data_IF_431074785574
#
_entry.id   IF_431074785574
#
_cell.length_a   1.000
_cell.length_b   1.000
_cell.length_c   1.000
_cell.angle_alpha   90.00
_cell.angle_beta   90.00
_cell.angle_gamma   90.00
#
_symmetry.space_group_name_H-M   'P 1'
#
loop_
_entity.id
_entity.type
_entity.pdbx_description
1 polymer ?
#
# COMPACT_ATOMS: atom_id res chain seq x y z
N UNK A 1 -4.03 16.13 -62.82
CA UNK A 1 -4.90 14.78 -62.47
C UNK A 1 -3.89 13.90 -61.96
N UNK A 2 -3.31 13.79 -60.35
CA UNK A 2 -2.35 13.10 -60.18
C UNK A 2 -1.67 13.09 -60.12
N UNK A 3 -0.39 12.68 -59.39
CA UNK A 3 -0.46 12.09 -57.76
C UNK A 3 1.31 12.90 -57.34
N UNK A 4 1.17 13.75 -55.83
CA UNK A 4 2.60 13.94 -55.21
C UNK A 4 2.38 13.25 -54.46
N UNK A 5 3.83 12.23 -54.11
CA UNK A 5 3.79 12.20 -53.04
C UNK A 5 5.62 11.79 -52.63
N UNK A 6 5.85 12.52 -51.89
CA UNK A 6 7.25 11.86 -50.51
C UNK A 6 7.25 12.34 -49.58
N UNK A 7 6.85 11.61 -48.85
CA UNK A 7 7.21 12.01 -47.55
C UNK A 7 7.72 10.83 -46.39
N UNK A 8 9.48 11.17 -46.12
CA UNK A 8 10.24 11.18 -45.29
C UNK A 8 9.22 11.05 -43.84
N UNK A 9 9.34 10.13 -43.52
CA UNK A 9 9.07 9.95 -41.61
C UNK A 9 10.14 9.46 -40.20
N UNK A 10 10.92 10.84 -40.28
CA UNK A 10 11.73 10.34 -39.09
C UNK A 10 10.98 9.98 -38.07
N UNK A 11 11.81 8.81 -37.64
CA UNK A 11 11.82 7.87 -36.43
C UNK A 11 12.50 8.79 -35.34
N UNK A 12 11.65 9.16 -34.55
CA UNK A 12 12.63 9.76 -32.83
C UNK A 12 12.48 8.84 -32.29
N UNK A 13 13.09 8.08 -31.84
CA UNK A 13 13.47 7.02 -30.26
C UNK A 13 13.12 7.75 -29.42
N UNK A 14 12.76 7.85 -28.47
CA UNK A 14 12.36 7.82 -27.22
C UNK A 14 13.67 7.02 -26.76
N UNK A 15 14.57 7.74 -25.77
CA UNK A 15 15.92 7.24 -24.99
C UNK A 15 15.25 6.94 -23.83
N UNK A 16 15.18 5.81 -23.59
CA UNK A 16 15.06 4.90 -22.49
C UNK A 16 16.07 5.29 -21.31
N UNK A 17 15.41 5.77 -19.94
CA UNK A 17 16.13 5.79 -19.02
C UNK A 17 16.71 4.41 -18.29
N UNK A 18 17.95 4.22 -18.49
CA UNK A 18 18.47 3.37 -17.75
C UNK A 18 18.84 3.66 -16.69
N UNK A 19 18.38 3.03 -15.43
CA UNK A 19 18.39 3.52 -14.13
C UNK A 19 19.63 2.50 -13.85
N UNK A 20 20.82 3.11 -13.58
CA UNK A 20 22.40 2.43 -13.02
C UNK A 20 22.14 2.54 -11.57
N UNK A 21 21.81 1.59 -10.84
CA UNK A 21 21.89 1.88 -9.68
C UNK A 21 23.27 0.88 -9.20
N UNK A 22 24.71 1.89 -9.27
CA UNK A 22 25.65 1.65 -9.02
C UNK A 22 26.07 3.36 -7.84
N UNK A 23 25.50 3.25 -6.43
CA UNK A 23 26.06 4.06 -5.57
C UNK A 23 27.41 3.35 -5.25
N UNK A 24 28.39 4.25 -5.43
CA UNK A 24 29.73 4.16 -4.79
C UNK A 24 29.47 5.18 -3.57
N UNK A 25 29.51 4.19 -2.84
CA UNK A 25 30.00 4.72 -1.22
C UNK A 25 31.33 4.75 -1.11
N UNK A 26 31.62 6.32 -0.97
CA UNK A 26 33.07 6.21 -0.67
C UNK A 26 33.45 5.90 1.05
N UNK A 27 34.38 5.12 1.07
CA UNK A 27 34.91 4.43 2.15
C UNK A 27 35.63 5.77 3.39
N UNK A 28 35.25 6.23 4.25
CA UNK A 28 36.02 6.84 5.06
C UNK A 28 37.35 6.30 6.10
N UNK A 29 38.13 6.96 5.14
CA UNK A 29 39.53 6.68 5.88
C UNK A 29 40.08 6.54 7.36
N UNK A 30 41.01 5.82 7.37
CA UNK A 30 41.40 5.66 8.88
C UNK A 30 42.13 6.59 9.50
N UNK A 31 41.97 7.23 10.71
CA UNK A 31 42.85 7.88 11.38
C UNK A 31 43.02 7.60 12.51
N UNK A 32 44.01 7.03 12.93
CA UNK A 32 44.81 6.50 13.79
C UNK A 32 45.22 7.71 15.16
N UNK A 33 44.50 7.71 16.24
CA UNK A 33 45.27 8.59 17.45
C UNK A 33 44.94 7.73 18.88
N UNK A 34 45.80 7.27 19.07
CA UNK A 34 45.71 6.69 20.97
C UNK A 34 45.78 7.98 21.85
N UNK A 35 44.48 7.65 22.84
CA UNK A 35 44.88 7.99 24.55
C UNK A 35 44.49 7.18 25.42
N UNK A 36 45.29 7.02 26.65
CA UNK A 36 44.47 5.65 27.71
C UNK A 36 43.97 7.01 28.34
N UNK A 37 42.80 6.39 29.64
CA UNK A 37 42.04 6.92 30.53
C UNK A 37 41.28 6.20 31.57
N UNK A 38 41.66 5.15 32.44
CA UNK A 38 41.81 4.34 33.44
C UNK A 38 40.70 5.13 34.27
N UNK A 39 39.71 4.78 34.71
CA UNK A 39 39.46 5.21 36.09
C UNK A 39 38.38 4.08 36.41
N UNK A 40 38.43 3.04 37.57
CA UNK A 40 37.64 2.23 37.62
C UNK A 40 36.76 2.60 39.14
N UNK A 41 35.41 2.44 39.00
CA UNK A 41 34.88 2.10 40.46
C UNK A 41 33.63 1.48 40.83
N UNK A 42 33.86 0.63 41.37
CA UNK A 42 33.09 -0.62 41.99
C UNK A 42 32.43 -0.24 43.15
N UNK A 43 30.94 -0.77 42.94
CA UNK A 43 30.35 -1.12 44.28
C UNK A 43 29.11 -2.33 43.87
N UNK A 44 29.08 -2.65 44.90
CA UNK A 44 27.88 -4.19 44.99
C UNK A 44 26.12 -3.90 45.36
N UNK A 45 25.55 -4.51 44.81
CA UNK A 45 24.78 -5.55 45.57
C UNK A 45 23.61 -4.59 46.44
N UNK A 46 22.20 -5.46 47.07
CA UNK A 46 21.49 -7.05 46.37
C UNK A 46 19.84 -6.40 46.16
N UNK A 47 19.45 -7.40 45.50
CA UNK A 47 17.91 -8.64 45.91
C UNK A 47 16.49 -7.58 46.40
N UNK A 48 15.74 -7.48 45.31
CA UNK A 48 14.62 -8.23 45.80
C UNK A 48 13.70 -9.16 44.68
N UNK A 49 13.40 -10.10 44.60
CA UNK A 49 12.88 -11.37 44.56
C UNK A 49 11.24 -10.68 44.74
N UNK A 50 10.22 -10.39 43.66
CA UNK A 50 8.85 -10.69 43.80
C UNK A 50 8.23 -11.27 43.25
N UNK A 51 8.06 -12.97 43.26
CA UNK A 51 7.21 -13.96 42.42
C UNK A 51 5.67 -13.50 42.62
N UNK A 52 5.10 -13.39 41.73
CA UNK A 52 3.12 -13.27 41.84
C UNK A 52 3.03 -13.74 40.29
N UNK A 53 2.94 -15.50 40.75
CA UNK A 53 2.56 -16.04 40.10
C UNK A 53 0.74 -15.75 39.73
N UNK A 54 0.02 -15.30 38.84
CA UNK A 54 -1.66 -14.81 38.74
C UNK A 54 -2.47 -15.61 37.47
N UNK A 55 -2.60 -16.85 38.21
CA UNK A 55 -3.65 -17.44 37.88
C UNK A 55 -4.60 -16.90 37.08
N UNK A 56 -4.97 -16.38 35.51
CA UNK A 56 -5.75 -16.27 34.65
C UNK A 56 -6.53 -17.49 34.08
N UNK A 57 -8.21 -17.80 34.72
CA UNK A 57 -8.84 -18.41 33.89
C UNK A 57 -9.16 -17.93 32.88
N UNK A 58 -9.27 -18.98 31.88
CA UNK A 58 -9.56 -18.19 30.81
C UNK A 58 -11.17 -18.59 30.51
N UNK A 59 -12.15 -17.11 30.81
CA UNK A 59 -13.45 -17.56 30.97
C UNK A 59 -14.06 -17.12 29.39
N UNK A 60 -13.98 -18.02 28.23
CA UNK A 60 -14.58 -18.15 27.11
C UNK A 60 -16.22 -17.58 27.41
N UNK A 61 -16.28 -16.66 27.12
CA UNK A 61 -17.70 -15.84 26.92
C UNK A 61 -17.85 -15.81 25.41
N UNK A 62 -18.99 -16.79 25.10
CA UNK A 62 -19.41 -16.97 24.26
C UNK A 62 -20.60 -16.15 24.58
N UNK A 63 -20.95 -14.95 23.80
CA UNK A 63 -21.99 -14.24 24.11
C UNK A 63 -22.28 -14.14 22.64
N UNK A 64 -23.21 -15.23 22.35
CA UNK A 64 -24.25 -15.41 20.99
C UNK A 64 -24.97 -13.97 20.97
N UNK A 65 -24.74 -12.86 20.18
CA UNK A 65 -25.25 -12.06 19.66
C UNK A 65 -26.16 -12.14 18.54
N UNK A 66 -27.41 -12.49 18.62
CA UNK A 66 -28.88 -12.02 17.47
C UNK A 66 -28.73 -10.72 17.49
N UNK A 67 -28.22 -10.62 16.02
CA UNK A 67 -28.74 -9.04 15.54
C UNK A 67 -29.27 -9.23 14.29
N UNK A 68 -30.22 -8.65 13.58
CA UNK A 68 -31.05 -8.26 12.45
C UNK A 68 -29.92 -8.22 11.35
N UNK A 69 -29.92 -9.31 10.79
CA UNK A 69 -29.19 -10.02 9.44
C UNK A 69 -28.94 -9.23 8.09
N UNK A 70 -30.22 -8.70 8.18
CA UNK A 70 -30.31 -7.68 6.73
C UNK A 70 -29.74 -6.31 6.38
N UNK A 71 -28.25 -6.21 6.80
CA UNK A 71 -27.80 -5.14 6.62
C UNK A 71 -26.24 -5.57 6.06
N UNK A 72 -25.91 -6.73 5.73
CA UNK A 72 -24.78 -7.40 5.96
C UNK A 72 -23.78 -6.95 4.07
N UNK A 73 -23.93 -7.09 3.48
CA UNK A 73 -23.20 -6.72 2.21
C UNK A 73 -22.76 -5.50 2.21
N UNK A 74 -24.01 -4.66 1.76
CA UNK A 74 -23.98 -2.98 1.55
C UNK A 74 -23.32 -2.08 2.27
N UNK A 75 -23.51 -2.09 3.56
CA UNK A 75 -22.66 -1.89 5.11
C UNK A 75 -21.01 -2.04 4.78
N UNK A 76 -21.11 -3.10 5.17
CA UNK A 76 -19.48 -3.74 4.62
C UNK A 76 -19.21 -3.07 3.46
N UNK A 77 -19.55 -3.07 2.28
CA UNK A 77 -18.87 -2.50 1.23
C UNK A 77 -18.35 -0.94 1.46
N UNK A 78 -19.48 0.11 1.98
CA UNK A 78 -19.35 1.40 1.90
C UNK A 78 -18.33 1.45 3.18
N UNK A 79 -18.75 0.65 4.13
CA UNK A 79 -17.28 1.37 5.56
C UNK A 79 -16.02 0.58 5.00
N UNK A 80 -15.43 -0.10 4.06
CA UNK A 80 -14.42 -0.69 3.54
C UNK A 80 -14.44 0.62 2.42
N UNK A 81 -14.90 0.84 1.49
CA UNK A 81 -14.51 1.74 0.80
C UNK A 81 -14.32 3.08 1.25
N UNK A 82 -14.69 3.46 2.51
CA UNK A 82 -14.95 4.78 3.09
C UNK A 82 -13.74 4.59 3.93
N UNK A 83 -12.96 3.75 4.62
CA UNK A 83 -11.76 3.69 5.13
C UNK A 83 -10.68 3.22 4.15
N UNK A 84 -10.85 2.25 3.12
CA UNK A 84 -9.58 2.30 2.16
C UNK A 84 -9.23 3.79 0.81
N UNK A 85 -9.41 4.70 1.70
CA UNK A 85 -8.67 5.96 0.97
C UNK A 85 -8.18 6.63 2.07
N UNK A 86 -6.97 7.59 1.41
CA UNK A 86 -6.39 8.36 2.25
C UNK A 86 -5.33 8.53 2.08
N UNK A 87 -4.06 8.96 3.17
CA UNK A 87 -2.84 8.93 3.69
C UNK A 87 -2.53 7.52 4.24
N UNK A 88 -1.32 7.11 3.71
CA UNK A 88 -0.53 5.69 4.76
C UNK A 88 1.03 5.68 5.07
N UNK A 89 1.54 5.72 5.64
CA UNK A 89 3.23 6.04 6.06
C UNK A 89 3.62 4.73 7.03
N UNK A 90 5.09 4.59 7.04
CA UNK A 90 5.36 3.22 8.06
C UNK A 90 6.67 4.00 8.32
N UNK A 91 6.78 5.32 8.51
CA UNK A 91 7.78 5.78 9.27
C UNK A 91 8.25 5.50 10.64
N UNK A 92 7.24 5.12 11.52
CA UNK A 92 7.68 4.72 12.68
C UNK A 92 8.29 3.25 12.69
N UNK A 93 7.72 2.46 11.84
CA UNK A 93 8.17 0.90 11.59
C UNK A 93 9.83 1.12 11.72
N UNK A 94 9.75 1.93 10.34
CA UNK A 94 11.99 2.22 9.90
C UNK A 94 12.66 2.74 10.81
N UNK A 95 12.26 3.65 11.30
CA UNK A 95 12.64 4.16 13.08
C UNK A 95 13.01 2.91 13.96
N UNK A 96 11.81 2.32 14.43
CA UNK A 96 11.99 0.91 15.25
C UNK A 96 13.32 0.16 14.59
N UNK A 97 13.06 0.01 13.11
CA UNK A 97 13.91 -1.01 12.69
C UNK A 97 15.76 -0.43 12.59
N UNK A 98 15.87 0.90 12.66
CA UNK A 98 16.91 1.64 12.50
C UNK A 98 17.27 0.95 13.75
N UNK A 99 16.85 1.27 15.15
CA UNK A 99 16.61 1.52 16.31
C UNK A 99 17.87 -0.41 16.82
N UNK A 100 17.28 -1.41 15.95
CA UNK A 100 17.60 -2.66 15.77
C UNK A 100 18.61 -2.66 14.87
N UNK A 101 19.13 -1.92 14.18
CA UNK A 101 20.17 -2.24 13.65
C UNK A 101 20.10 -2.72 11.72
N UNK A 102 18.67 -2.76 11.73
CA UNK A 102 17.87 -3.59 10.61
C UNK A 102 17.85 -2.53 9.62
N UNK A 103 18.30 -3.06 8.45
CA UNK A 103 18.58 -2.11 7.16
C UNK A 103 17.66 -2.63 6.14
N UNK A 104 17.06 -1.89 4.88
CA UNK A 104 16.34 -2.71 3.80
C UNK A 104 16.81 -3.46 2.72
N UNK A 105 16.35 -4.17 2.52
CA UNK A 105 16.70 -5.55 1.79
C UNK A 105 17.28 -6.51 2.48
N UNK A 106 18.59 -6.83 2.29
CA UNK A 106 19.19 -7.61 2.86
C UNK A 106 19.36 -7.72 4.27
N UNK A 107 18.77 -6.52 4.83
CA UNK A 107 19.35 -6.55 6.11
C UNK A 107 17.95 -6.74 6.70
N UNK A 108 16.82 -7.13 6.16
CA UNK A 108 15.51 -7.98 6.57
C UNK A 108 14.60 -5.93 7.55
N UNK A 109 15.00 -5.25 7.31
CA UNK A 109 14.39 -4.31 7.93
C UNK A 109 13.41 -3.51 6.43
N UNK A 110 12.95 -2.68 6.85
CA UNK A 110 11.62 -2.10 5.59
C UNK A 110 12.19 -0.60 4.97
N UNK A 111 11.54 -0.36 3.90
CA UNK A 111 11.69 1.04 3.09
C UNK A 111 11.04 1.56 3.60
N UNK A 112 11.40 3.14 3.88
CA UNK A 112 10.34 4.18 4.55
C UNK A 112 9.36 4.47 2.37
N UNK A 113 8.39 4.01 3.31
CA UNK A 113 6.93 4.13 2.02
C UNK A 113 6.01 4.82 2.95
N UNK A 114 5.21 5.67 1.36
CA UNK A 114 4.01 6.70 1.71
C UNK A 114 3.29 5.54 0.52
N UNK A 115 2.27 5.47 0.98
CA UNK A 115 0.87 5.44 0.01
C UNK A 115 -0.49 6.37 0.29
N UNK A 116 -0.94 6.93 -1.09
CA UNK A 116 -2.07 7.76 -1.10
C UNK A 116 -2.96 6.61 -1.65
N UNK A 117 -4.05 6.92 -1.58
CA UNK A 117 -5.44 6.30 -2.05
C UNK A 117 -6.41 7.09 -2.56
N UNK A 118 -6.45 7.50 -3.59
CA UNK A 118 -7.64 8.47 -3.67
C UNK A 118 -8.67 7.94 -4.59
N UNK A 119 -10.26 8.24 -3.77
CA UNK A 119 -11.54 7.94 -4.29
C UNK A 119 -11.46 8.57 -5.28
N UNK A 120 -11.83 7.87 -6.63
CA UNK A 120 -12.38 8.29 -8.29
C UNK A 120 -13.74 9.12 -7.74
N UNK A 121 -14.52 10.55 -7.59
CA UNK A 121 -15.77 10.92 -7.48
C UNK A 121 -16.30 10.29 -8.32
N UNK A 122 -17.52 9.96 -8.11
CA UNK A 122 -18.62 9.34 -8.56
C UNK A 122 -19.47 10.72 -8.48
N UNK A 123 -19.38 10.64 -10.44
CA UNK A 123 -20.42 11.60 -10.59
C UNK A 123 -21.63 11.10 -11.30
N UNK A 124 -22.90 11.23 -11.01
CA UNK A 124 -23.69 10.58 -11.38
C UNK A 124 -24.69 9.75 -10.34
N UNK A 125 -25.89 9.63 -10.33
CA UNK A 125 -27.45 8.83 -9.63
C UNK A 125 -26.64 8.62 -7.96
N UNK A 126 -27.09 9.99 -7.47
CA UNK A 126 -28.04 10.47 -6.36
C UNK A 126 -29.44 9.54 -6.43
N UNK A 127 -29.14 8.65 -7.15
CA UNK A 127 -30.45 7.54 -7.40
C UNK A 127 -30.09 6.93 -5.97
N UNK A 128 -30.68 7.06 -5.13
CA UNK A 128 -31.06 6.44 -3.55
C UNK A 128 -31.63 5.10 -3.89
N UNK A 129 -31.11 3.94 -4.63
CA UNK A 129 -30.70 2.91 -4.86
C UNK A 129 -29.40 2.49 -4.78
N UNK A 130 -29.25 1.43 -3.58
CA UNK A 130 -27.90 0.42 -3.48
C UNK A 130 -27.77 -0.33 -4.61
N UNK A 131 -27.25 0.24 -6.00
CA UNK A 131 -27.61 -0.23 -7.54
C UNK A 131 -25.72 -0.24 -7.84
N UNK A 132 -24.59 0.98 -6.87
CA UNK A 132 -23.35 0.89 -7.35
C UNK A 132 -22.67 0.00 -7.32
N UNK A 133 -22.44 -0.94 -7.96
CA UNK A 133 -21.26 -2.12 -8.15
C UNK A 133 -20.39 -2.23 -8.36
N UNK A 134 -19.61 -1.00 -8.58
CA UNK A 134 -18.01 -0.97 -8.27
C UNK A 134 -18.01 0.40 -7.79
N UNK A 135 -16.94 1.31 -7.36
CA UNK A 135 -15.85 2.06 -7.17
C UNK A 135 -14.24 2.21 -7.55
N UNK A 136 -14.01 3.11 -8.15
CA UNK A 136 -12.29 3.34 -8.76
C UNK A 136 -11.36 3.58 -7.62
N UNK A 137 -10.33 3.54 -7.80
CA UNK A 137 -9.36 4.26 -6.71
C UNK A 137 -8.26 4.55 -7.31
N UNK A 138 -7.53 5.63 -7.33
CA UNK A 138 -6.22 5.42 -7.96
C UNK A 138 -5.18 5.52 -6.92
N UNK A 139 -4.29 4.99 -7.03
CA UNK A 139 -3.17 4.43 -5.88
C UNK A 139 -1.54 4.85 -6.41
N UNK A 140 -1.00 5.49 -5.17
CA UNK A 140 0.55 6.20 -5.60
C UNK A 140 1.39 5.62 -3.94
N UNK A 141 2.26 4.48 -4.62
CA UNK A 141 3.36 4.82 -3.46
C UNK A 141 4.76 5.19 -3.93
N UNK A 142 5.34 5.65 -2.89
CA UNK A 142 6.60 6.86 -2.99
C UNK A 142 7.48 6.38 -1.72
N UNK A 143 8.66 6.47 -1.86
CA UNK A 143 9.56 6.55 -1.26
C UNK A 143 9.54 7.75 -0.19
N UNK A 144 10.09 7.96 1.36
CA UNK A 144 10.40 8.55 1.82
C UNK A 144 9.86 9.84 2.00
N UNK A 145 8.40 9.28 2.20
CA UNK A 145 7.60 11.05 2.22
C UNK A 145 7.33 11.82 0.91
N UNK A 146 8.35 11.19 -0.29
CA UNK A 146 8.25 12.56 -1.20
C UNK A 146 7.50 11.96 -2.47
N UNK A 147 6.01 12.85 -2.61
CA UNK A 147 4.99 12.30 -3.77
C UNK A 147 6.07 12.44 -5.49
N UNK A 148 7.30 13.01 -5.43
CA UNK A 148 7.96 13.05 -6.47
C UNK A 148 8.59 11.74 -6.66
N UNK A 149 9.00 10.81 -5.84
CA UNK A 149 9.70 9.58 -5.45
C UNK A 149 9.19 8.65 -5.87
N UNK A 150 7.60 8.22 -6.69
CA UNK A 150 6.89 7.03 -6.60
C UNK A 150 7.51 6.19 -7.97
N UNK A 151 7.25 4.87 -6.74
CA UNK A 151 7.64 3.39 -7.57
C UNK A 151 6.91 2.80 -8.29
N UNK A 152 5.15 2.92 -7.43
CA UNK A 152 4.11 2.39 -7.83
C UNK A 152 3.12 2.98 -8.19
N UNK A 153 2.21 3.18 -9.38
CA UNK A 153 0.99 3.50 -9.52
C UNK A 153 0.17 2.37 -9.90
N UNK A 154 -0.87 2.81 -9.08
CA UNK A 154 -2.11 1.30 -9.51
C UNK A 154 -3.65 2.02 -9.45
N UNK A 155 -4.60 1.36 -10.56
CA UNK A 155 -6.02 1.48 -10.33
C UNK A 155 -6.65 0.42 -9.88
N UNK A 156 -7.06 0.33 -8.41
CA UNK A 156 -7.97 -0.64 -8.06
C UNK A 156 -9.49 -0.53 -8.52
N UNK A 157 -9.77 -1.20 -8.69
CA UNK A 157 -11.46 -1.25 -9.14
C UNK A 157 -12.13 -2.05 -7.93
N UNK A 158 -13.00 -1.80 -6.96
CA UNK A 158 -13.70 -2.49 -5.79
C UNK A 158 -15.06 -2.86 -6.35
N UNK A 159 -15.28 -3.59 -6.39
CA UNK A 159 -16.84 -4.08 -6.37
C UNK A 159 -17.58 -4.92 -5.34
N UNK A 160 -18.74 -4.61 -5.61
CA UNK A 160 -19.74 -4.82 -4.32
C UNK A 160 -20.12 -6.48 -4.50
N UNK A 161 -20.44 -6.84 -3.07
CA UNK A 161 -20.75 -8.32 -3.26
C UNK A 161 -22.06 -8.59 -4.04
N UNK A 162 -21.93 -9.63 -5.07
CA UNK A 162 -23.33 -10.34 -5.90
C UNK A 162 -24.50 -10.31 -4.70
N UNK A 163 -25.64 -8.93 -5.10
CA UNK A 163 -27.02 -9.66 -4.65
C UNK A 163 -27.41 -10.60 -4.90
N UNK A 164 -27.38 -11.35 -5.95
CA UNK A 164 -27.99 -11.94 -6.89
C UNK A 164 -27.68 -13.84 -6.52
N UNK A 165 -27.07 -14.11 -5.98
CA UNK A 165 -26.54 -14.82 -5.43
C UNK A 165 -27.10 -15.58 -4.05
N UNK A 166 -27.95 -16.68 -3.91
CA UNK A 166 -28.69 -17.28 -3.25
C UNK A 166 -27.90 -18.37 -2.16
N UNK A 167 -26.56 -17.97 -2.52
CA UNK A 167 -25.40 -18.76 -1.58
C UNK A 167 -25.28 -17.94 -0.28
N UNK A 168 -25.75 -18.32 1.07
CA UNK A 168 -25.38 -18.20 2.25
C UNK A 168 -24.33 -18.45 2.69
N UNK A 169 -23.87 -16.97 3.12
CA UNK A 169 -22.84 -16.42 3.94
C UNK A 169 -21.21 -16.04 3.82
N UNK A 170 -21.01 -14.95 2.74
CA UNK A 170 -20.04 -13.80 2.72
C UNK A 170 -20.21 -12.99 2.02
N UNK A 171 -19.63 -11.29 2.96
CA UNK A 171 -19.95 -10.16 1.87
C UNK A 171 -18.27 -10.20 1.07
N UNK A 172 -18.15 -10.59 0.23
CA UNK A 172 -16.68 -10.74 -0.30
C UNK A 172 -16.80 -9.51 -1.35
N UNK A 173 -15.76 -8.99 -1.06
CA UNK A 173 -15.40 -7.77 -1.59
C UNK A 173 -14.35 -7.85 -3.13
N UNK A 174 -14.60 -7.83 -4.25
CA UNK A 174 -13.17 -7.80 -5.04
C UNK A 174 -12.91 -6.57 -5.76
N UNK A 175 -11.53 -6.75 -5.29
CA UNK A 175 -10.73 -5.53 -5.39
C UNK A 175 -10.23 -6.15 -7.02
N UNK A 176 -10.06 -5.81 -8.45
CA UNK A 176 -9.22 -5.88 -9.40
C UNK A 176 -8.31 -4.70 -9.34
N UNK A 177 -7.06 -5.62 -9.90
CA UNK A 177 -5.65 -4.21 -10.01
C UNK A 177 -5.64 -4.45 -11.60
N UNK A 178 -5.28 -2.40 -11.67
CA UNK A 178 -4.89 -1.80 -12.90
C UNK A 178 -3.94 -1.73 -13.02
N UNK A 179 -3.11 -1.64 -13.93
CA UNK A 179 -1.60 -0.71 -14.48
C UNK A 179 -2.44 0.35 -15.49
N UNK A 180 -2.23 1.72 -14.98
CA UNK A 180 -2.26 2.63 -15.84
C UNK A 180 -1.59 2.74 -17.33
N UNK A 181 -2.30 3.72 -18.04
CA UNK A 181 -1.60 3.65 -19.43
C UNK A 181 -0.62 4.34 -19.31
N UNK A 182 0.84 4.73 -20.42
CA UNK A 182 2.07 5.17 -19.82
C UNK A 182 1.57 7.06 -19.97
N UNK A 183 0.56 7.47 -20.73
CA UNK A 183 0.27 8.32 -20.61
C UNK A 183 -0.22 9.13 -19.41
N UNK A 184 -1.31 8.37 -19.17
CA UNK A 184 -2.24 8.71 -18.01
C UNK A 184 -0.59 8.55 -16.56
N UNK A 185 -0.71 7.64 -16.05
CA UNK A 185 1.07 8.17 -15.47
C UNK A 185 2.02 9.13 -15.42
N UNK A 186 2.45 9.15 -16.98
CA UNK A 186 3.35 10.01 -16.68
C UNK A 186 2.41 11.62 -16.42
N UNK A 187 1.30 11.65 -16.94
CA UNK A 187 0.66 13.22 -16.64
C UNK A 187 0.40 13.41 -14.69
N UNK A 188 0.22 11.85 -14.38
CA UNK A 188 0.18 12.18 -12.85
C UNK A 188 0.94 12.46 -11.69
N UNK A 189 2.47 11.96 -12.60
CA UNK A 189 3.45 11.71 -12.15
C UNK A 189 3.72 13.23 -12.38
N UNK A 190 3.62 14.48 -13.31
CA UNK A 190 3.56 15.61 -13.09
C UNK A 190 2.60 16.57 -11.93
N UNK A 191 2.41 15.93 -11.64
CA UNK A 191 0.88 16.07 -10.34
C UNK A 191 0.76 15.39 -9.37
N UNK A 192 1.84 14.87 -9.37
CA UNK A 192 1.98 13.72 -7.74
C UNK A 192 1.62 14.57 -6.32
N UNK A 193 2.03 16.04 -6.20
CA UNK A 193 1.82 16.66 -5.15
C UNK A 193 0.73 17.38 -4.75
N UNK A 194 -0.32 17.06 -5.89
CA UNK A 194 -2.05 17.28 -5.39
C UNK A 194 -2.58 15.94 -5.74
N UNK A 195 -2.66 15.37 -4.86
CA UNK A 195 -3.26 13.85 -5.33
C UNK A 195 -5.24 14.22 -5.45
N UNK A 196 -5.76 15.32 -4.76
CA UNK A 196 -7.06 15.26 -4.68
C UNK A 196 -6.98 15.65 -6.55
N UNK A 197 -6.51 16.29 -7.12
CA UNK A 197 -6.61 16.79 -8.39
C UNK A 197 -6.41 15.70 -9.23
N UNK A 198 -5.67 14.58 -9.20
CA UNK A 198 -5.69 13.23 -10.26
C UNK A 198 -6.70 12.82 -10.85
N UNK A 199 -7.77 12.96 -10.33
CA UNK A 199 -9.03 12.96 -10.93
C UNK A 199 -9.12 13.60 -12.32
N UNK A 200 -8.79 14.81 -12.22
CA UNK A 200 -9.04 15.49 -13.22
C UNK A 200 -8.28 15.72 -14.32
N UNK A 201 -7.19 15.23 -14.23
CA UNK A 201 -5.65 15.24 -14.50
C UNK A 201 -5.94 13.56 -15.72
N UNK A 202 -6.61 13.04 -14.99
CA UNK A 202 -6.86 11.10 -15.81
C UNK A 202 -8.21 11.73 -16.36
N UNK A 203 -9.26 12.49 -16.62
CA UNK A 203 -10.43 13.21 -17.25
C UNK A 203 -9.95 13.65 -18.60
N UNK A 204 -8.67 14.60 -17.95
CA UNK A 204 -8.42 15.52 -19.20
C UNK A 204 -7.50 14.80 -20.20
N UNK A 205 -6.51 13.80 -19.80
CA UNK A 205 -5.65 12.69 -20.68
C UNK A 205 -6.68 12.00 -21.54
N UNK A 206 -8.03 11.61 -20.80
CA UNK A 206 -8.94 10.78 -21.65
C UNK A 206 -9.79 12.05 -22.61
N UNK A 207 -10.10 13.20 -22.03
CA UNK A 207 -11.06 13.37 -23.61
C UNK A 207 -9.97 14.31 -24.23
N UNK A 208 -8.76 14.74 -23.99
CA UNK A 208 -7.58 14.72 -24.98
C UNK A 208 -8.11 16.25 -25.25
N UNK A 209 -7.34 17.23 -24.39
CA UNK A 209 -7.07 18.61 -23.87
C UNK A 209 -7.63 19.37 -25.14
N UNK A 210 -8.20 19.18 -25.95
CA UNK A 210 -8.74 20.54 -27.26
C UNK A 210 -10.34 20.55 -27.05
N UNK A 211 -11.05 19.67 -26.44
CA UNK A 211 -12.46 20.21 -25.96
C UNK A 211 -12.47 21.72 -24.91
N UNK A 212 -12.04 22.66 -25.42
CA UNK A 212 -12.69 24.08 -25.06
C UNK A 212 -13.35 24.15 -23.78
N UNK A 213 -14.32 23.04 -23.70
CA UNK A 213 -15.50 23.24 -22.16
C UNK A 213 -15.48 22.41 -21.78
N UNK A 214 -15.35 22.32 -20.42
CA UNK A 214 -15.29 21.44 -19.47
C UNK A 214 -17.34 21.29 -18.87
N UNK A 215 -17.79 20.99 -20.15
CA UNK A 215 -19.12 20.90 -19.95
C UNK A 215 -19.61 19.94 -18.95
N UNK A 216 -20.06 20.52 -17.64
CA UNK A 216 -20.59 19.80 -16.10
C UNK A 216 -21.42 18.57 -17.05
N UNK A 217 -21.60 17.99 -18.32
CA UNK A 217 -22.02 16.35 -18.48
C UNK A 217 -21.03 15.62 -17.98
N UNK A 218 -20.82 15.45 -16.38
CA UNK A 218 -19.57 14.84 -15.69
C UNK A 218 -19.86 13.17 -16.43
N UNK A 219 -18.92 12.65 -17.07
CA UNK A 219 -19.30 11.38 -17.48
C UNK A 219 -18.67 10.23 -16.58
N UNK A 220 -19.54 9.46 -15.95
CA UNK A 220 -18.80 8.60 -14.67
C UNK A 220 -17.69 8.14 -14.87
N UNK A 221 -16.80 7.59 -14.06
CA UNK A 221 -15.63 7.33 -13.78
C UNK A 221 -15.83 6.25 -14.90
N UNK A 222 -16.66 4.98 -14.55
CA UNK A 222 -17.10 3.76 -15.25
C UNK A 222 -16.93 4.06 -16.55
N UNK A 223 -17.05 4.38 -17.10
CA UNK A 223 -17.27 4.65 -18.31
C UNK A 223 -16.06 4.96 -19.57
N UNK A 224 -15.23 5.67 -18.49
CA UNK A 224 -14.20 5.97 -19.39
C UNK A 224 -12.79 5.85 -18.48
N UNK A 225 -12.39 5.16 -17.21
CA UNK A 225 -10.96 4.73 -17.09
C UNK A 225 -10.56 3.03 -17.94
N UNK A 226 -11.88 2.20 -17.95
CA UNK A 226 -10.69 1.11 -18.45
C UNK A 226 -10.79 1.64 -19.93
N UNK A 227 -10.49 2.73 -20.49
CA UNK A 227 -9.96 3.08 -21.82
C UNK A 227 -8.29 3.49 -21.31
N UNK A 228 -8.22 3.89 -20.10
CA UNK A 228 -7.03 4.02 -19.45
C UNK A 228 -5.86 3.35 -18.69
N UNK A 229 -6.60 2.27 -18.28
CA UNK A 229 -5.74 1.14 -17.38
C UNK A 229 -5.86 0.04 -18.00
N UNK A 230 -5.07 -0.96 -17.24
CA UNK A 230 -4.72 -2.72 -18.00
C UNK A 230 -4.74 -3.29 -16.92
N UNK A 231 -6.32 -4.25 -17.05
CA UNK A 231 -6.31 -4.88 -16.05
C UNK A 231 -4.69 -5.96 -15.45
N UNK A 232 -4.64 -6.42 -14.56
CA UNK A 232 -3.56 -7.53 -13.64
C UNK A 232 -4.52 -8.83 -13.68
N UNK A 233 -4.59 -9.69 -14.98
CA UNK A 233 -4.83 -10.84 -14.87
C UNK A 233 -4.51 -11.73 -13.42
N UNK A 234 -5.29 -12.41 -12.65
CA UNK A 234 -5.10 -13.53 -12.09
C UNK A 234 -4.97 -12.59 -10.64
N UNK A 235 -4.35 -10.81 -10.58
CA UNK A 235 -4.21 -10.76 -9.67
C UNK A 235 -5.01 -10.02 -8.83
N UNK A 236 -6.57 -10.57 -8.65
CA UNK A 236 -7.71 -10.11 -7.97
C UNK A 236 -7.22 -10.42 -6.38
N UNK A 237 -8.01 -9.33 -5.67
CA UNK A 237 -7.87 -9.44 -4.48
C UNK A 237 -9.32 -9.97 -3.61
N UNK A 238 -9.35 -10.37 -2.46
CA UNK A 238 -10.62 -10.52 -2.31
C UNK A 238 -10.67 -9.95 -0.37
N UNK A 239 -11.51 -9.31 -0.53
CA UNK A 239 -12.10 -8.35 0.53
C UNK A 239 -13.15 -9.55 1.23
N UNK A 240 -12.82 -9.65 3.08
CA UNK A 240 -13.22 -10.57 3.91
C UNK A 240 -13.68 -9.71 5.01
N UNK A 241 -14.73 -10.19 6.04
CA UNK A 241 -14.72 -9.17 7.13
C UNK A 241 -13.88 -9.99 8.28
N UNK A 242 -13.96 -11.43 8.33
CA UNK A 242 -13.54 -12.21 8.97
C UNK A 242 -11.97 -12.62 8.64
N UNK A 243 -11.05 -12.57 9.20
CA UNK A 243 -10.01 -12.93 9.03
C UNK A 243 -9.53 -13.98 9.11
N UNK A 244 -8.94 -14.89 7.93
CA UNK A 244 -8.19 -15.96 8.08
C UNK A 244 -7.14 -16.08 8.69
N UNK A 245 -6.75 -17.00 9.90
CA UNK A 245 -5.60 -17.13 10.76
C UNK A 245 -4.65 -17.68 9.93
N UNK A 246 -4.65 -18.60 9.39
CA UNK A 246 -3.59 -19.11 8.51
C UNK A 246 -3.22 -18.06 7.31
N UNK A 247 -3.92 -17.84 7.07
CA UNK A 247 -3.55 -16.63 5.63
C UNK A 247 -2.89 -15.55 6.26
N UNK A 248 -3.43 -14.78 7.32
CA UNK A 248 -2.87 -13.52 8.14
C UNK A 248 -2.33 -14.47 9.11
N UNK A 249 -1.12 -15.81 9.71
CA UNK A 249 -0.35 -15.72 10.13
C UNK A 249 0.88 -14.51 10.74
N UNK A 250 1.21 -13.46 9.93
CA UNK A 250 2.06 -11.97 9.90
C UNK A 250 1.23 -11.65 11.22
N UNK A 251 -0.37 -11.34 11.32
CA UNK A 251 -0.84 -10.36 13.01
C UNK A 251 -0.97 -11.41 14.21
N UNK A 252 -0.09 -12.96 13.91
CA UNK A 252 0.39 -12.85 15.06
C UNK A 252 1.78 -12.76 15.18
N UNK A 253 2.45 -12.18 14.47
CA UNK A 253 4.20 -12.29 14.65
C UNK A 253 4.29 -10.78 15.21
N UNK A 254 4.77 -10.67 16.40
CA UNK A 254 5.49 -9.81 16.98
C UNK A 254 6.79 -9.22 16.91
N UNK A 255 7.66 -9.26 15.66
CA UNK A 255 8.78 -9.07 15.18
C UNK A 255 9.66 -8.41 16.31
N UNK A 256 8.97 -7.80 17.20
CA UNK A 256 9.91 -6.92 17.90
C UNK A 256 9.86 -6.96 19.65
N UNK A 257 8.60 -8.02 19.82
CA UNK A 257 8.35 -8.34 21.14
C UNK A 257 7.56 -7.25 22.24
N UNK A 258 7.01 -6.17 20.96
CA UNK A 258 6.88 -4.97 21.94
C UNK A 258 5.68 -5.54 22.50
N UNK A 259 5.15 -4.86 23.64
CA UNK A 259 3.79 -5.04 24.44
C UNK A 259 2.51 -4.56 23.65
N UNK A 260 2.36 -4.30 22.47
CA UNK A 260 1.25 -4.22 21.50
C UNK A 260 0.34 -5.35 21.20
N UNK A 261 1.40 -6.73 21.29
CA UNK A 261 1.18 -7.45 21.10
C UNK A 261 -0.50 -8.54 21.42
N UNK A 262 -0.50 -7.56 22.64
CA UNK A 262 -1.69 -7.97 23.68
C UNK A 262 -2.90 -7.59 22.76
N UNK A 263 -2.88 -6.57 22.02
CA UNK A 263 -4.25 -5.69 21.79
C UNK A 263 -4.67 -6.06 20.62
N UNK A 264 -4.09 -6.94 19.89
CA UNK A 264 -4.65 -7.53 18.61
C UNK A 264 -6.35 -8.24 18.76
N UNK A 265 -6.65 -8.74 19.89
CA UNK A 265 -7.51 -9.23 20.14
C UNK A 265 -8.81 -8.37 21.02
N UNK A 266 -9.06 -6.89 20.32
CA UNK A 266 -9.77 -5.69 20.88
C UNK A 266 -9.63 -5.16 19.49
N UNK A 267 -9.37 -5.41 18.04
CA UNK A 267 -9.29 -4.94 17.21
C UNK A 267 -10.24 -5.73 16.21
N UNK A 268 -10.38 -6.91 16.83
CA UNK A 268 -12.04 -7.59 15.76
C UNK A 268 -12.68 -6.90 15.46
N UNK A 269 -13.65 -6.06 15.50
CA UNK A 269 -15.10 -5.35 15.27
C UNK A 269 -15.04 -4.34 13.91
N UNK A 270 -13.51 -4.22 13.83
CA UNK A 270 -13.30 -2.90 12.42
C UNK A 270 -12.66 -3.33 11.97
N UNK A 271 -11.83 -4.29 11.58
CA UNK A 271 -10.95 -4.70 10.58
C UNK A 271 -11.66 -5.02 8.93
N UNK A 272 -10.57 -5.10 8.19
CA UNK A 272 -10.40 -5.88 6.48
C UNK A 272 -9.68 -6.35 6.12
N UNK A 273 -9.68 -7.43 5.53
CA UNK A 273 -8.62 -8.36 5.60
C UNK A 273 -8.82 -9.04 4.09
N UNK A 274 -7.89 -8.43 3.42
CA UNK A 274 -7.76 -8.99 2.02
C UNK A 274 -6.69 -10.54 1.69
N UNK A 275 -6.83 -11.40 0.74
CA UNK A 275 -5.47 -12.24 0.34
C UNK A 275 -6.17 -12.23 -1.53
N UNK A 276 -5.29 -12.64 -2.20
CA UNK A 276 -5.21 -13.03 -3.41
C UNK A 276 -6.47 -13.82 -3.52
N UNK A 277 -7.28 -13.77 -5.35
CA UNK A 277 -8.37 -15.05 -5.44
C UNK A 277 -7.37 -15.75 -5.51
N UNK A 278 -6.52 -16.16 -6.53
CA UNK A 278 -5.36 -17.08 -6.56
C UNK A 278 -5.04 -18.49 -4.96
N UNK A 279 -5.82 -17.60 -3.89
CA UNK A 279 -5.27 -18.01 -2.86
C UNK A 279 -3.72 -18.05 -1.92
N UNK A 280 -3.14 -19.23 -1.41
CA UNK A 280 -2.29 -20.06 -1.23
C UNK A 280 -1.31 -20.16 -2.09
N UNK A 281 -1.86 -20.01 -3.69
CA UNK A 281 -0.97 -20.65 -4.83
C UNK A 281 -0.57 -19.50 -5.45
N UNK A 282 -1.12 -18.08 -4.93
CA UNK A 282 -0.47 -17.22 -5.21
C UNK A 282 -0.66 -16.77 -7.53
N UNK A 283 -0.36 -15.65 -7.90
CA UNK A 283 -0.30 -15.10 -9.08
C UNK A 283 0.46 -15.27 -9.67
N UNK A 284 1.19 -15.77 -10.66
CA UNK A 284 2.36 -15.73 -11.85
C UNK A 284 1.68 -14.61 -12.53
N UNK A 285 2.87 -13.74 -12.34
CA UNK A 285 2.57 -12.62 -14.00
C UNK A 285 4.13 -11.96 -14.25
N UNK A 286 4.17 -12.00 -15.60
CA UNK A 286 5.24 -11.41 -16.26
C UNK A 286 5.72 -9.67 -15.73
N UNK A 287 6.65 -10.01 -14.63
CA UNK A 287 7.29 -8.39 -14.33
C UNK A 287 7.42 -7.27 -15.59
N UNK A 288 6.46 -5.96 -15.47
CA UNK A 288 6.28 -4.91 -16.13
C UNK A 288 7.91 -3.98 -15.94
N UNK A 289 8.17 -3.79 -15.12
CA UNK A 289 9.36 -3.57 -14.40
C UNK A 289 10.41 -3.51 -13.82
N UNK A 290 10.72 -4.62 -12.71
CA UNK A 290 11.80 -5.34 -12.11
C UNK A 290 13.03 -5.40 -13.59
N UNK A 291 12.27 -6.79 -13.95
CA UNK A 291 12.98 -7.59 -15.12
C UNK A 291 12.04 -7.62 -15.87
N UNK A 292 11.79 -7.11 -17.02
CA UNK A 292 10.59 -6.71 -18.08
C UNK A 292 10.42 -8.54 -18.81
N UNK A 293 9.84 -9.29 -18.96
CA UNK A 293 9.17 -10.45 -18.81
C UNK A 293 9.76 -11.71 -18.00
N UNK A 294 10.05 -11.31 -16.85
CA UNK A 294 10.48 -12.01 -15.63
C UNK A 294 9.18 -12.61 -15.43
N UNK A 295 8.53 -14.04 -15.28
CA UNK A 295 7.80 -14.39 -14.30
C UNK A 295 7.94 -14.07 -12.99
N UNK A 296 7.07 -13.48 -12.32
CA UNK A 296 6.72 -13.45 -10.39
C UNK A 296 5.41 -13.86 -10.08
N UNK A 297 5.87 -14.97 -9.30
CA UNK A 297 4.46 -15.52 -8.53
C UNK A 297 4.57 -14.54 -7.08
N UNK A 298 3.27 -13.67 -7.08
CA UNK A 298 2.90 -13.05 -6.45
C UNK A 298 1.62 -13.28 -5.29
N UNK A 299 2.37 -13.03 -3.95
CA UNK A 299 1.31 -13.48 -2.90
C UNK A 299 0.87 -12.39 -2.05
N UNK A 300 0.30 -11.80 -2.34
CA UNK A 300 -0.24 -10.58 -1.78
C UNK A 300 -1.50 -10.52 -0.98
N UNK A 301 -1.27 -10.12 1.03
CA UNK A 301 -2.12 -10.29 1.75
C UNK A 301 -2.38 -9.10 2.19
N UNK A 302 -3.53 -8.37 2.86
CA UNK A 302 -3.48 -6.86 3.28
C UNK A 302 -4.32 -7.19 4.36
N UNK A 303 -4.03 -5.95 5.30
CA UNK A 303 -5.40 -5.91 6.24
C UNK A 303 -5.21 -4.15 6.66
N UNK A 304 -6.62 -3.84 6.55
CA UNK A 304 -7.00 -2.46 7.22
C UNK A 304 -7.90 -2.75 8.26
N UNK A 305 -7.18 -1.48 8.58
CA UNK A 305 -8.19 -0.92 9.81
C UNK A 305 -8.52 0.68 9.72
N UNK A 306 -9.15 1.32 10.65
CA UNK A 306 -9.60 2.86 10.53
C UNK A 306 -8.67 3.84 10.76
N UNK A 307 -7.43 3.37 11.15
CA UNK A 307 -6.33 3.59 11.31
C UNK A 307 -4.43 3.17 11.29
N UNK A 308 -5.40 2.34 10.25
CA UNK A 308 -3.75 1.45 9.92
C UNK A 308 -3.88 0.68 8.65
N UNK A 309 -2.79 0.34 7.91
CA UNK A 309 -3.05 -0.45 6.67
C UNK A 309 -1.50 -1.39 6.60
N UNK A 310 -2.09 -2.46 7.22
CA UNK A 310 -1.10 -3.55 6.39
C UNK A 310 -0.67 -4.35 5.20
N UNK A 311 0.38 -3.82 4.46
CA UNK A 311 0.80 -4.78 3.56
C UNK A 311 1.70 -5.75 3.69
N UNK A 312 1.34 -7.07 3.40
CA UNK A 312 1.92 -8.11 3.02
C UNK A 312 2.41 -8.79 1.52
N UNK A 313 3.10 -7.48 0.70
CA UNK A 313 3.26 -8.04 -0.72
C UNK A 313 4.74 -8.83 -0.79
N UNK A 314 4.63 -9.93 -1.29
CA UNK A 314 5.60 -11.24 -1.79
C UNK A 314 5.67 -11.43 -2.76
N UNK A 315 7.32 -11.15 -3.93
CA UNK A 315 7.11 -12.06 -5.04
C UNK A 315 8.41 -13.23 -5.05
N UNK A 316 7.91 -14.18 -5.57
CA UNK A 316 9.06 -15.21 -6.20
C UNK A 316 9.09 -15.35 -7.16
N UNK A 317 10.26 -16.42 -7.53
CA UNK A 317 10.57 -16.01 -9.18
C UNK A 317 10.00 -18.08 -9.43
N UNK A 318 9.33 -18.02 -9.91
CA UNK A 318 8.66 -19.46 -10.04
C UNK A 318 9.87 -20.21 -11.05
N UNK A 319 10.00 -19.67 -11.61
CA UNK A 319 11.60 -20.30 -12.81
C UNK A 319 13.11 -20.42 -12.16
N UNK A 320 13.08 -19.86 -10.69
CA UNK A 320 14.62 -19.72 -10.35
C UNK A 320 14.82 -20.95 -9.65
N UNK A 321 16.11 -21.44 -9.63
CA UNK A 321 16.83 -22.38 -9.40
C UNK A 321 16.68 -22.61 -7.53
N UNK A 322 15.63 -23.16 -7.07
CA UNK A 322 15.70 -23.19 -5.45
C UNK A 322 17.28 -23.57 -4.75
N UNK A 323 17.66 -22.82 -3.94
CA UNK A 323 18.83 -23.06 -3.17
C UNK A 323 18.33 -24.41 -2.60
N UNK A 324 19.02 -25.42 -2.91
CA UNK A 324 18.87 -26.49 -2.23
C UNK A 324 19.39 -27.06 -1.00
N UNK A 325 19.58 -25.66 -0.39
CA UNK A 325 19.90 -25.33 0.94
C UNK A 325 19.22 -24.85 2.16
N UNK A 326 17.93 -24.52 2.24
CA UNK A 326 17.05 -24.52 3.24
C UNK A 326 15.52 -25.36 2.06
N UNK A 327 15.41 -26.28 3.10
CA UNK A 327 14.04 -27.47 2.33
C UNK A 327 12.99 -26.64 3.17
N UNK A 328 12.58 -25.49 3.67
CA UNK A 328 11.33 -24.96 3.77
C UNK A 328 11.12 -23.47 2.91
N UNK A 329 12.18 -23.02 1.93
CA UNK A 329 11.51 -22.03 0.87
C UNK A 329 11.78 -22.99 -0.42
N UNK A 330 10.56 -22.95 -0.91
CA UNK A 330 10.29 -23.83 -2.47
C UNK A 330 10.83 -22.84 -3.42
N UNK A 331 10.90 -21.68 -3.83
CA UNK A 331 11.23 -20.82 -4.70
C UNK A 331 12.17 -19.39 -4.21
N UNK A 332 13.09 -18.91 -5.10
CA UNK A 332 13.96 -17.82 -4.73
C UNK A 332 12.98 -16.63 -4.43
N UNK A 333 13.07 -15.94 -3.79
CA UNK A 333 12.51 -14.41 -3.08
C UNK A 333 13.02 -13.61 -4.29
N UNK A 334 12.19 -12.40 -5.00
CA UNK A 334 12.17 -11.50 -5.59
C UNK A 334 11.86 -10.25 -5.55
N UNK A 335 11.10 -10.12 -4.55
CA UNK A 335 10.81 -8.91 -3.55
C UNK A 335 9.53 -9.13 -2.23
N UNK A 336 9.64 -7.76 -1.74
CA UNK A 336 8.78 -7.91 -0.07
C UNK A 336 9.74 -7.92 1.46
N UNK A 337 9.38 -7.85 1.86
CA UNK A 337 10.34 -7.79 3.43
C UNK A 337 10.85 -9.03 3.70
N UNK A 338 11.90 -9.53 3.90
CA UNK A 338 12.87 -10.71 3.70
C UNK A 338 12.80 -11.74 4.82
N UNK A 339 12.10 -10.86 6.10
CA UNK A 339 11.90 -11.31 7.31
C UNK A 339 10.70 -11.76 7.47
N UNK A 340 9.80 -11.67 6.20
CA UNK A 340 8.20 -12.37 6.62
C UNK A 340 7.20 -11.28 7.44
N UNK A 341 7.67 -9.74 7.77
CA UNK A 341 7.07 -8.85 8.27
C UNK A 341 6.47 -7.89 7.73
N UNK A 342 5.02 -7.74 7.67
CA UNK A 342 4.35 -6.45 7.02
C UNK A 342 4.74 -5.14 6.83
N UNK A 343 4.63 -4.52 6.01
CA UNK A 343 4.83 -2.99 6.30
C UNK A 343 3.66 -2.57 6.61
N UNK A 344 3.98 -1.92 7.93
CA UNK A 344 2.82 -1.52 8.61
C UNK A 344 2.62 0.10 8.88
N UNK A 345 1.93 0.41 7.63
CA UNK A 345 1.63 1.68 7.84
C UNK A 345 0.31 2.69 8.64
N UNK A 346 0.50 3.36 9.16
CA UNK A 346 -0.10 4.42 9.38
C UNK A 346 -0.71 5.58 8.76
N UNK A 347 -2.09 5.76 9.48
CA UNK A 347 -3.17 6.94 8.17
C UNK A 347 -1.95 7.86 8.56
N UNK A 348 -1.83 8.69 7.82
CA UNK A 348 -1.77 10.03 7.65
C UNK A 348 -2.42 11.28 7.41
N UNK A 349 -3.33 11.17 6.60
CA UNK A 349 -4.96 11.41 6.14
C UNK A 349 -5.88 11.13 5.55
N UNK A 350 -7.12 11.15 5.28
CA UNK A 350 -8.33 10.95 5.11
C UNK A 350 -8.36 11.79 3.36
N UNK A 351 -8.64 11.52 2.77
CA UNK A 351 -9.04 12.03 1.78
C UNK A 351 -10.88 12.11 1.61
N UNK A 352 -11.64 13.49 1.57
CA UNK A 352 -12.73 13.64 2.15
C UNK A 352 -13.15 14.72 1.01
N UNK A 353 -14.53 13.77 0.24
CA UNK A 353 -15.54 14.81 -0.53
C UNK A 353 -16.02 15.88 0.08
N UNK A 354 -15.98 16.92 -0.45
CA UNK A 354 -16.93 17.98 -0.37
C UNK A 354 -18.50 18.60 -1.06
N UNK A 355 -19.20 19.12 -0.49
CA UNK A 355 -19.85 19.56 -1.37
C UNK A 355 -19.63 20.30 -2.61
N UNK A 356 -19.87 19.34 -3.72
CA UNK A 356 -19.55 19.85 -4.88
C UNK A 356 -18.13 18.61 -5.68
N UNK A 357 -18.23 17.84 -5.09
CA UNK A 357 -17.05 16.55 -5.85
C UNK A 357 -15.60 17.18 -5.77
N UNK A 358 -15.29 18.32 -4.67
CA UNK A 358 -13.83 18.53 -4.30
C UNK A 358 -13.24 18.12 -3.15
N UNK A 359 -12.28 17.09 -4.03
CA UNK A 359 -11.62 16.31 -2.87
C UNK A 359 -10.49 17.15 -2.20
N UNK A 360 -10.68 16.93 -0.34
CA UNK A 360 -9.62 17.78 0.12
C UNK A 360 -8.88 16.57 1.07
N UNK A 361 -8.09 17.17 1.73
CA UNK A 361 -6.67 16.21 2.20
C UNK A 361 -7.08 16.58 3.71
N UNK A 362 -7.56 15.75 4.86
CA UNK A 362 -8.07 16.13 6.47
C UNK A 362 -6.87 15.13 6.74
N UNK A 363 -5.61 15.90 7.82
CA UNK A 363 -4.55 15.32 8.17
C UNK A 363 -5.27 15.04 9.60
N UNK A 364 -4.45 13.48 9.77
CA UNK A 364 -5.13 13.05 11.31
C UNK A 364 -4.18 12.49 12.37
N UNK A 365 -2.66 12.45 11.70
CA UNK A 365 -1.62 12.17 12.57
C UNK A 365 -0.99 13.18 12.30
N UNK A 366 -0.54 14.21 13.16
CA UNK A 366 0.13 15.24 13.72
C UNK A 366 1.45 15.10 13.80
N UNK A 367 1.90 13.64 13.80
CA UNK A 367 3.64 13.52 13.86
C UNK A 367 3.86 12.80 12.01
N UNK A 368 3.03 12.26 11.64
CA UNK A 368 3.39 11.79 10.09
C UNK A 368 3.29 12.67 9.34
N UNK A 369 2.12 13.91 9.35
CA UNK A 369 1.64 14.93 8.23
C UNK A 369 2.49 15.57 7.62
N UNK A 370 4.14 15.41 8.11
CA UNK A 370 5.11 16.07 6.68
C UNK A 370 5.43 15.06 5.73
N UNK A 371 5.32 13.70 5.96
CA UNK A 371 5.13 12.93 4.98
C UNK A 371 4.36 13.33 3.49
N UNK A 372 3.25 14.03 3.84
CA UNK A 372 2.28 14.55 3.09
C UNK A 372 2.76 15.30 1.42
N UNK A 373 4.02 16.15 1.69
CA UNK A 373 4.45 16.73 0.84
C UNK A 373 4.74 17.85 1.00
N UNK A 374 5.36 18.91 0.27
CA UNK A 374 6.17 20.19 0.51
C UNK A 374 5.72 21.15 1.24
N UNK A 375 4.12 21.46 1.11
CA UNK A 375 3.23 22.14 1.86
C UNK A 375 2.75 21.47 3.39
N UNK A 376 3.22 20.59 3.63
CA UNK A 376 2.94 20.09 4.98
C UNK A 376 4.31 19.89 6.32
N UNK A 377 5.87 20.50 5.19
CA UNK A 377 6.71 20.47 6.03
C UNK A 377 7.66 22.20 5.74
N UNK A 378 9.07 21.58 6.36
CA UNK A 378 9.92 22.58 6.44
C UNK A 378 10.98 21.63 5.59
N UNK A 379 11.83 21.92 5.13
CA UNK A 379 13.10 21.50 4.32
C UNK A 379 14.20 20.91 5.82
N UNK A 380 13.86 21.50 6.67
CA UNK A 380 14.94 21.34 7.70
C UNK A 380 14.50 19.95 8.76
N UNK A 381 12.85 20.51 9.05
CA UNK A 381 12.12 19.19 9.50
C UNK A 381 12.49 17.94 8.40
N UNK A 382 12.32 17.69 7.40
CA UNK A 382 12.23 16.86 6.13
C UNK A 382 13.70 15.92 6.54
N UNK A 383 14.90 16.77 6.47
CA UNK A 383 16.22 16.16 5.89
C UNK A 383 16.34 15.59 7.67
N UNK A 384 15.66 16.38 9.02
CA UNK A 384 15.69 15.63 10.08
C UNK A 384 15.39 14.28 10.40
N UNK A 385 13.68 14.34 9.63
CA UNK A 385 12.99 13.09 9.98
C UNK A 385 13.66 11.77 9.11
N UNK A 386 14.13 12.16 7.76
CA UNK A 386 14.85 11.02 7.26
C UNK A 386 16.18 11.05 7.82
N UNK A 387 17.25 11.66 8.56
CA UNK A 387 18.49 11.39 8.92
C UNK A 387 17.99 9.99 9.87
N UNK A 388 16.97 9.97 10.49
CA UNK A 388 16.43 9.21 11.46
C UNK A 388 16.52 7.60 11.20
N UNK A 389 16.24 7.68 9.52
CA UNK A 389 15.75 6.19 8.61
C UNK A 389 16.55 5.65 8.17
N UNK A 390 18.01 6.24 7.73
CA UNK A 390 18.86 6.31 6.91
C UNK A 390 19.90 5.44 7.73
#
# INVERSE_FOLDING_TARGET
>A
MHVHMPYDTAMACATGATFDLSVVVPRPALAVGCSDGLLAFSRASPHSNSKTARQRSTIVRTIAREVDCDKSSGEYFRRLTSTFQGDFDNYNQVVLDRQHGLTPGAGGGHEHIHCTLVPCPDFGDDAEGDTRRSRWILAAFYFNGNPQQIFRFRAYQLWAPDHDGMDDGSAVVRMKLNTLSPILEQALRKRSEEPCSWWRTAWKVWSGEDKKKFHEDIIPWSQFIPSLVSPLQGCDVLWEEDWDAAKHSYLLDNAYNSDESNDITSFCDTSFHATMEAGSSGAIVDSISMIPGQRILIKDELSLWEDKFWINDRGYDPDGETDSMNENQDMPFVYGNRRGVPYKLERVSHIVSTAGAELQVAPVSGELQWTLGGSYRTPGEYEAKLKAII
#
